data_IF_745365988477
#
_entry.id   IF_745365988477
#
_cell.length_a   1.000
_cell.length_b   1.000
_cell.length_c   1.000
_cell.angle_alpha   90.00
_cell.angle_beta   90.00
_cell.angle_gamma   90.00
#
_symmetry.space_group_name_H-M   'P 1'
#
loop_
_entity.id
_entity.type
_entity.pdbx_description
1 polymer ?
#
# COMPACT_ATOMS: atom_id res chain seq x y z
N UNK A 1 -25.28 -2.19 7.80
CA UNK A 1 -25.59 -3.62 7.14
C UNK A 1 -24.59 -3.82 6.11
N UNK A 2 -23.56 -5.04 6.32
CA UNK A 2 -22.32 -4.85 5.54
C UNK A 2 -22.32 -6.16 5.50
N UNK A 3 -22.69 -6.11 3.84
CA UNK A 3 -22.96 -7.16 3.17
C UNK A 3 -21.89 -8.29 3.26
N UNK A 4 -22.27 -9.71 2.83
CA UNK A 4 -21.59 -10.95 2.70
C UNK A 4 -20.36 -10.59 2.07
N UNK A 5 -19.30 -11.02 1.67
CA UNK A 5 -18.16 -11.16 0.26
C UNK A 5 -18.74 -12.40 -0.35
N UNK A 6 -19.20 -12.56 -1.71
CA UNK A 6 -19.72 -13.76 -2.61
C UNK A 6 -18.98 -14.94 -1.87
N UNK A 7 -17.50 -14.69 -1.95
CA UNK A 7 -17.29 -16.12 -1.81
C UNK A 7 -17.27 -16.99 -0.86
N UNK A 8 -18.18 -16.00 0.43
CA UNK A 8 -18.38 -16.89 1.84
C UNK A 8 -19.85 -17.19 1.49
N UNK A 9 -20.44 -16.83 0.42
CA UNK A 9 -21.61 -17.64 0.39
C UNK A 9 -22.12 -18.88 -0.87
N UNK A 10 -20.91 -18.47 -1.02
CA UNK A 10 -20.88 -20.01 -2.18
C UNK A 10 -20.02 -21.37 -1.25
N UNK A 11 -19.26 -21.16 -0.11
CA UNK A 11 -18.83 -21.83 0.71
C UNK A 11 -20.26 -22.43 1.72
N UNK A 12 -20.85 -21.56 1.92
CA UNK A 12 -22.32 -22.13 2.44
C UNK A 12 -23.11 -22.43 1.78
N UNK A 13 -23.79 -22.23 0.44
CA UNK A 13 -24.58 -22.70 -0.05
C UNK A 13 -24.36 -24.50 -0.65
N UNK A 14 -22.33 -24.85 -0.60
CA UNK A 14 -21.84 -26.32 -0.90
C UNK A 14 -22.09 -26.81 0.67
N UNK A 15 -22.11 -26.49 1.69
CA UNK A 15 -21.94 -26.70 2.73
C UNK A 15 -23.90 -27.71 3.32
N UNK A 16 -24.86 -25.83 2.85
CA UNK A 16 -26.01 -26.71 3.08
C UNK A 16 -26.46 -28.35 2.04
N UNK A 17 -26.15 -27.59 1.00
CA UNK A 17 -26.46 -28.66 -0.34
C UNK A 17 -25.84 -30.35 0.29
N UNK A 18 -24.74 -30.46 1.00
CA UNK A 18 -24.34 -31.60 1.42
C UNK A 18 -24.97 -32.34 2.78
N UNK A 19 -26.16 -31.49 3.49
CA UNK A 19 -26.70 -31.84 4.75
C UNK A 19 -28.41 -32.36 3.97
N UNK A 20 -27.98 -33.85 2.96
CA UNK A 20 -29.52 -34.41 3.00
C UNK A 20 -29.34 -35.44 4.06
N UNK A 21 -30.84 -35.78 4.99
CA UNK A 21 -30.58 -36.59 5.60
C UNK A 21 -30.61 -38.09 4.65
N UNK A 22 -29.85 -38.89 5.05
CA UNK A 22 -29.99 -40.76 4.80
C UNK A 22 -31.03 -40.55 5.44
N UNK A 23 -31.94 -41.12 5.29
CA UNK A 23 -33.09 -42.15 6.18
C UNK A 23 -32.70 -43.18 5.90
N UNK A 24 -32.09 -43.72 7.34
CA UNK A 24 -31.89 -44.74 8.02
C UNK A 24 -33.16 -45.23 9.32
N UNK A 25 -33.53 -46.70 9.06
CA UNK A 25 -34.90 -46.80 10.06
C UNK A 25 -34.39 -46.70 11.34
N UNK A 26 -34.88 -45.92 12.30
CA UNK A 26 -35.17 -46.27 13.70
C UNK A 26 -34.41 -45.41 14.72
N UNK A 27 -33.91 -43.92 14.10
CA UNK A 27 -33.46 -43.46 15.65
C UNK A 27 -33.34 -42.00 14.89
N UNK A 28 -33.70 -41.14 15.02
CA UNK A 28 -34.04 -39.85 14.70
C UNK A 28 -33.01 -39.23 15.84
N UNK A 29 -31.59 -39.23 15.68
CA UNK A 29 -30.61 -38.16 16.38
C UNK A 29 -30.47 -36.83 15.76
N UNK A 30 -31.29 -36.19 16.75
CA UNK A 30 -31.69 -34.92 16.46
C UNK A 30 -29.87 -34.39 16.59
N UNK A 31 -28.58 -34.78 15.89
CA UNK A 31 -27.75 -33.74 15.52
C UNK A 31 -27.38 -32.56 14.83
N UNK A 32 -28.57 -32.39 14.17
CA UNK A 32 -28.66 -30.81 13.16
C UNK A 32 -28.63 -29.39 14.24
N UNK A 33 -29.26 -28.97 15.29
CA UNK A 33 -29.57 -27.87 15.79
C UNK A 33 -28.04 -27.84 16.55
N UNK A 34 -27.38 -28.89 17.15
CA UNK A 34 -26.62 -29.36 18.22
C UNK A 34 -24.96 -29.00 17.27
N UNK A 35 -25.36 -29.37 15.71
CA UNK A 35 -23.83 -29.23 14.77
C UNK A 35 -24.07 -27.57 14.43
N UNK A 36 -24.81 -26.86 14.40
CA UNK A 36 -25.21 -25.51 13.76
C UNK A 36 -24.86 -24.44 15.08
N UNK A 37 -25.25 -25.07 16.39
CA UNK A 37 -24.79 -24.12 17.76
C UNK A 37 -23.75 -24.57 17.60
N UNK A 38 -22.66 -25.48 17.40
CA UNK A 38 -21.26 -25.31 17.72
C UNK A 38 -20.58 -25.22 16.77
N UNK A 39 -21.21 -24.90 15.16
CA UNK A 39 -20.76 -24.02 14.63
C UNK A 39 -20.23 -22.31 14.53
N UNK A 40 -21.88 -22.10 14.98
CA UNK A 40 -21.77 -20.39 15.59
C UNK A 40 -21.13 -20.10 16.79
N UNK A 41 -20.90 -21.31 17.61
CA UNK A 41 -19.99 -21.28 18.41
C UNK A 41 -18.39 -20.77 18.25
N UNK A 42 -18.17 -22.21 16.85
CA UNK A 42 -16.66 -21.48 16.40
C UNK A 42 -16.45 -20.43 15.74
N UNK A 43 -17.61 -19.68 15.05
CA UNK A 43 -17.29 -18.90 14.52
C UNK A 43 -17.64 -17.32 15.40
N UNK A 44 -17.67 -17.32 16.78
CA UNK A 44 -18.22 -16.50 17.17
C UNK A 44 -17.07 -16.27 17.65
N UNK A 45 -16.32 -17.86 18.33
CA UNK A 45 -14.88 -17.63 19.24
C UNK A 45 -13.47 -17.34 18.31
N UNK A 46 -13.74 -17.87 16.93
CA UNK A 46 -12.73 -17.35 16.12
C UNK A 46 -12.89 -15.70 15.66
N UNK A 47 -14.00 -15.43 15.68
CA UNK A 47 -14.18 -13.93 15.55
C UNK A 47 -13.81 -12.77 16.70
N UNK A 48 -14.39 -13.57 17.72
CA UNK A 48 -13.65 -13.10 19.22
C UNK A 48 -12.07 -13.02 19.05
N UNK A 49 -11.71 -14.04 18.92
CA UNK A 49 -10.26 -14.24 18.81
C UNK A 49 -9.52 -13.44 17.87
N UNK A 50 -9.94 -13.38 16.82
CA UNK A 50 -9.30 -12.35 15.52
C UNK A 50 -9.61 -10.85 16.10
N UNK A 51 -10.45 -10.85 16.96
CA UNK A 51 -10.97 -9.47 17.18
C UNK A 51 -9.75 -9.03 17.95
N UNK A 52 -9.69 -9.89 19.48
CA UNK A 52 -8.48 -9.41 20.14
C UNK A 52 -7.20 -9.58 19.69
N UNK A 53 -6.86 -10.26 19.01
CA UNK A 53 -6.00 -10.29 18.01
C UNK A 53 -5.49 -9.08 17.32
N UNK A 54 -6.50 -8.95 16.54
CA UNK A 54 -5.91 -7.66 15.58
C UNK A 54 -5.82 -5.82 17.15
N UNK A 55 -6.71 -6.40 17.46
CA UNK A 55 -6.62 -4.71 18.77
C UNK A 55 -4.57 -5.05 19.57
N UNK A 56 -4.33 -5.98 19.85
CA UNK A 56 -3.36 -6.66 20.58
C UNK A 56 -1.77 -5.58 19.61
N UNK A 57 -2.16 -6.51 18.07
CA UNK A 57 -1.33 -5.83 17.22
C UNK A 57 -1.32 -4.24 16.66
N UNK A 58 -2.48 -3.58 16.96
CA UNK A 58 -2.71 -2.23 16.97
C UNK A 58 -2.29 -1.51 18.38
N UNK A 59 -2.57 -2.26 19.10
CA UNK A 59 -1.70 -1.65 20.28
C UNK A 59 -0.51 -1.51 20.34
N UNK A 60 0.27 -2.78 20.07
CA UNK A 60 1.52 -2.63 20.29
C UNK A 60 2.40 -2.02 19.18
N UNK A 61 1.97 -2.32 18.22
CA UNK A 61 2.07 -1.13 17.09
C UNK A 61 2.47 0.52 17.23
N UNK A 62 1.29 0.74 18.02
CA UNK A 62 1.35 2.14 18.60
C UNK A 62 2.15 2.51 19.83
N UNK A 63 2.44 1.68 20.35
CA UNK A 63 3.52 1.60 21.64
C UNK A 63 4.90 1.63 20.87
N UNK A 64 4.97 0.82 20.23
CA UNK A 64 6.28 0.79 19.83
C UNK A 64 6.77 2.16 18.97
N UNK A 65 5.36 2.39 18.20
CA UNK A 65 5.83 3.62 17.52
C UNK A 65 5.73 5.09 18.22
N UNK A 66 5.29 5.24 19.33
CA UNK A 66 5.56 6.23 20.17
C UNK A 66 7.16 5.99 20.68
N UNK A 67 7.45 5.15 20.84
CA UNK A 67 9.00 4.83 21.22
C UNK A 67 9.80 4.80 20.42
N UNK A 68 9.76 4.94 19.12
CA UNK A 68 10.33 5.18 17.91
C UNK A 68 10.44 7.02 17.50
N UNK A 69 9.38 7.30 17.63
CA UNK A 69 8.99 9.14 17.95
C UNK A 69 9.51 9.92 19.01
N UNK A 70 10.38 9.12 20.13
CA UNK A 70 10.83 9.27 21.03
C UNK A 70 12.17 9.00 21.07
N UNK A 71 12.76 8.15 19.77
CA UNK A 71 14.36 8.13 19.91
C UNK A 71 14.45 6.71 20.35
N UNK A 72 13.88 5.57 21.40
CA UNK A 72 13.88 4.83 22.19
C UNK A 72 13.75 3.42 21.12
N UNK A 73 14.90 3.17 19.98
CA UNK A 73 14.93 1.65 19.47
C UNK A 73 14.32 0.65 20.16
N UNK A 74 15.31 0.50 20.98
CA UNK A 74 15.15 -0.68 22.09
C UNK A 74 14.23 -0.38 22.50
N UNK A 75 13.15 0.24 23.07
CA UNK A 75 11.52 -0.26 23.40
C UNK A 75 11.01 -0.22 22.16
N UNK A 76 10.72 0.40 21.17
CA UNK A 76 10.33 0.06 19.74
C UNK A 76 10.46 -1.44 19.59
N UNK A 77 11.93 -1.49 19.24
CA UNK A 77 11.87 -3.50 18.99
C UNK A 77 11.77 -4.18 19.83
N UNK A 78 11.23 -3.99 21.24
CA UNK A 78 10.54 -4.59 22.22
C UNK A 78 8.92 -4.91 21.97
N UNK A 79 8.38 -3.72 21.86
CA UNK A 79 7.06 -3.59 21.48
C UNK A 79 6.77 -4.42 19.84
N UNK A 80 7.56 -4.24 19.05
CA UNK A 80 6.99 -4.81 17.81
C UNK A 80 7.13 -6.10 17.96
N UNK A 81 8.13 -7.08 18.79
CA UNK A 81 8.25 -8.03 18.69
C UNK A 81 7.66 -9.07 19.82
N UNK A 82 6.83 -7.86 20.93
CA UNK A 82 5.96 -8.70 21.19
C UNK A 82 4.52 -8.96 20.94
N UNK A 83 4.10 -8.31 19.99
CA UNK A 83 3.33 -9.11 18.98
C UNK A 83 3.24 -10.06 18.10
N UNK A 84 2.23 -11.18 18.10
CA UNK A 84 2.48 -12.21 17.56
C UNK A 84 1.44 -11.97 16.10
N UNK A 85 2.85 -11.19 15.67
CA UNK A 85 2.78 -10.72 13.99
C UNK A 85 2.37 -12.60 13.23
N UNK A 86 1.24 -12.78 13.09
CA UNK A 86 1.38 -14.56 12.16
C UNK A 86 1.49 -13.68 10.76
N UNK A 87 2.85 -13.83 9.77
CA UNK A 87 2.84 -13.98 8.64
C UNK A 87 3.03 -15.67 8.21
N UNK A 88 1.88 -15.37 7.62
CA UNK A 88 1.72 -14.53 6.03
C UNK A 88 -0.08 -13.76 6.27
N UNK A 89 -0.24 -14.14 7.10
CA UNK A 89 -1.55 -13.47 6.93
C UNK A 89 -2.04 -12.38 7.90
N UNK A 90 -1.23 -11.58 8.21
CA UNK A 90 -1.12 -9.71 8.60
C UNK A 90 -0.89 -9.24 7.54
N UNK A 91 -1.36 -8.28 7.40
CA UNK A 91 -1.36 -7.30 5.79
C UNK A 91 -0.60 -6.28 6.33
N UNK A 92 -0.16 -6.11 7.96
CA UNK A 92 0.85 -5.07 8.64
C UNK A 92 1.69 -5.60 9.22
N UNK A 93 2.46 -7.08 8.87
CA UNK A 93 3.72 -7.71 9.33
C UNK A 93 4.64 -7.15 7.88
N UNK A 94 4.73 -6.62 6.97
CA UNK A 94 5.75 -5.85 6.17
C UNK A 94 6.35 -4.88 6.59
N UNK A 95 5.10 -4.03 7.44
CA UNK A 95 5.06 -2.69 8.00
C UNK A 95 6.22 -2.47 8.94
N UNK A 96 6.03 -3.95 10.01
CA UNK A 96 6.50 -4.26 11.19
C UNK A 96 7.96 -4.39 11.29
N UNK A 97 7.93 -5.71 10.45
CA UNK A 97 9.70 -6.15 9.63
C UNK A 97 10.56 -4.94 9.54
N UNK A 98 9.81 -3.68 8.30
CA UNK A 98 10.80 -2.42 8.05
C UNK A 98 11.00 -2.03 9.17
N UNK A 99 10.27 -1.85 9.96
CA UNK A 99 10.21 -0.32 11.42
C UNK A 99 11.27 -1.42 12.43
N UNK A 100 11.29 -3.00 12.46
CA UNK A 100 12.03 -3.58 13.57
C UNK A 100 13.38 -3.96 12.70
N UNK A 101 13.56 -3.73 11.41
CA UNK A 101 14.89 -3.43 10.75
C UNK A 101 15.58 -2.41 11.06
N UNK A 102 14.58 -1.06 11.02
CA UNK A 102 15.25 -0.09 11.67
C UNK A 102 15.67 0.49 12.77
N UNK A 103 14.75 -0.17 13.53
CA UNK A 103 15.19 -0.17 14.90
C UNK A 103 16.24 -1.40 15.42
N UNK A 104 16.96 -2.49 14.89
CA UNK A 104 17.60 -3.36 15.38
C UNK A 104 19.10 -2.08 14.06
N UNK A 105 19.07 -1.59 13.11
CA UNK A 105 19.98 -0.61 12.63
C UNK A 105 20.39 0.58 13.52
N UNK A 106 19.71 0.97 13.81
CA UNK A 106 19.90 2.07 14.66
C UNK A 106 20.81 1.68 16.11
N UNK A 107 20.56 0.72 16.32
CA UNK A 107 21.07 -0.34 17.89
C UNK A 107 22.52 -0.66 17.45
N UNK A 108 22.50 -0.77 15.69
CA UNK A 108 23.98 -1.28 15.61
C UNK A 108 23.78 -3.11 15.37
N UNK A 109 22.84 -3.45 15.84
CA UNK A 109 22.48 -5.23 15.42
C UNK A 109 22.54 -5.46 14.12
N UNK A 110 23.58 -5.54 13.51
CA UNK A 110 23.57 -5.59 12.04
C UNK A 110 23.51 -7.04 11.70
N UNK A 111 23.52 -7.78 12.28
CA UNK A 111 23.40 -9.69 11.56
C UNK A 111 21.75 -9.66 12.22
N UNK A 112 20.77 -8.74 12.97
CA UNK A 112 19.47 -9.31 13.29
C UNK A 112 18.91 -8.91 12.46
N UNK A 113 19.74 -7.38 11.69
CA UNK A 113 18.99 -6.52 11.19
C UNK A 113 18.99 -7.85 9.48
N UNK A 114 20.01 -7.89 8.96
CA UNK A 114 20.26 -8.58 7.26
C UNK A 114 19.13 -9.80 7.62
N UNK A 115 19.18 -10.69 8.58
CA UNK A 115 18.18 -12.44 8.81
C UNK A 115 16.99 -11.34 8.75
N UNK A 116 16.49 -9.81 9.93
CA UNK A 116 15.23 -9.93 8.99
C UNK A 116 14.87 -9.10 7.96
N UNK A 117 15.91 -8.66 7.32
CA UNK A 117 15.30 -8.27 5.78
C UNK A 117 15.76 -9.66 4.99
N UNK A 118 16.30 -10.73 5.59
CA UNK A 118 15.97 -11.65 4.00
C UNK A 118 14.58 -12.40 4.36
N UNK A 119 14.29 -12.54 5.63
CA UNK A 119 13.10 -12.90 5.58
C UNK A 119 11.99 -12.32 5.18
N UNK A 120 11.89 -11.02 5.25
CA UNK A 120 11.28 -9.47 4.67
C UNK A 120 11.17 -9.97 2.96
N UNK A 121 12.26 -10.45 2.35
CA UNK A 121 12.30 -10.49 0.85
C UNK A 121 11.75 -12.04 1.06
N UNK A 122 11.90 -13.50 1.68
CA UNK A 122 11.22 -14.25 1.25
C UNK A 122 9.69 -14.28 1.14
N UNK A 123 8.76 -13.51 1.95
CA UNK A 123 7.74 -13.50 2.50
C UNK A 123 6.82 -12.12 1.51
N UNK A 124 7.49 -11.16 1.21
CA UNK A 124 6.78 -9.95 0.68
C UNK A 124 7.18 -9.20 -0.42
N UNK A 125 8.40 -10.01 -0.94
CA UNK A 125 8.90 -9.27 -2.13
C UNK A 125 8.42 -8.33 -2.68
N UNK A 126 6.86 -8.35 -3.10
CA UNK A 126 6.06 -7.33 -4.00
C UNK A 126 5.61 -5.74 -2.61
N UNK A 127 6.16 -5.97 -1.27
CA UNK A 127 5.22 -5.26 -0.61
C UNK A 127 6.24 -3.78 -0.52
N UNK A 128 5.77 -2.35 -0.63
CA UNK A 128 5.77 -1.19 -0.19
C UNK A 128 6.84 -1.32 0.26
N UNK A 129 7.50 -1.36 1.58
CA UNK A 129 7.88 -1.69 2.57
C UNK A 129 9.47 -2.68 2.18
N UNK A 130 9.38 -3.71 1.48
CA UNK A 130 10.44 -4.25 1.24
C UNK A 130 11.07 -3.68 -0.18
N UNK A 131 9.83 -2.74 -1.32
CA UNK A 131 10.50 -2.22 -2.29
C UNK A 131 11.20 -0.90 -1.72
N UNK A 132 11.00 -0.27 -0.42
CA UNK A 132 11.30 1.32 0.24
C UNK A 132 12.79 0.46 0.84
N UNK A 133 12.88 -0.26 1.36
CA UNK A 133 14.13 -0.98 2.54
C UNK A 133 15.33 -1.56 1.10
N UNK A 134 14.54 -2.01 -0.19
CA UNK A 134 16.05 -2.06 -1.48
C UNK A 134 16.13 -0.98 -2.19
N UNK A 135 15.87 0.04 -1.71
CA UNK A 135 15.93 0.93 -2.62
C UNK A 135 16.92 1.96 -1.54
N UNK A 136 17.10 1.82 -0.56
CA UNK A 136 18.22 1.93 0.45
C UNK A 136 19.41 1.94 -0.22
N UNK A 137 19.61 0.84 -0.50
CA UNK A 137 20.96 -0.16 -1.15
C UNK A 137 21.76 -0.58 -0.11
N UNK A 138 21.29 -0.49 1.24
CA UNK A 138 21.75 -1.24 2.14
C UNK A 138 22.24 -2.89 2.49
N UNK A 139 21.33 -3.31 1.86
CA UNK A 139 20.47 -4.91 1.64
C UNK A 139 20.85 -5.29 0.12
N UNK A 140 21.77 -5.29 -1.10
CA UNK A 140 21.99 -5.96 -2.39
C UNK A 140 20.87 -6.99 -2.68
N UNK A 141 20.88 -8.15 -1.65
CA UNK A 141 19.72 -8.97 -2.16
C UNK A 141 18.47 -8.62 -2.03
N UNK A 142 18.55 -7.56 -1.80
CA UNK A 142 16.85 -7.31 -1.46
C UNK A 142 16.16 -6.74 -2.43
N UNK A 143 17.28 -5.80 -3.61
CA UNK A 143 17.04 -4.87 -4.60
C UNK A 143 16.84 -6.33 -6.09
N UNK A 144 17.62 -7.05 -5.92
CA UNK A 144 17.76 -8.74 -6.61
C UNK A 144 16.21 -9.21 -6.61
N UNK A 145 15.99 -9.49 -5.29
CA UNK A 145 14.57 -10.46 -4.84
C UNK A 145 13.04 -9.42 -5.48
N UNK A 146 12.97 -8.43 -4.69
CA UNK A 146 12.21 -7.34 -5.83
C UNK A 146 12.24 -7.36 -7.01
N UNK A 147 13.49 -7.28 -7.53
CA UNK A 147 13.43 -7.29 -9.11
C UNK A 147 12.64 -8.60 -9.81
N UNK A 148 13.12 -9.57 -9.20
CA UNK A 148 13.21 -10.67 -9.68
C UNK A 148 11.48 -11.09 -9.61
N UNK A 149 10.79 -10.70 -7.99
CA UNK A 149 9.62 -10.92 -8.17
C UNK A 149 9.06 -9.98 -8.90
N UNK A 150 8.76 -8.95 -9.02
CA UNK A 150 8.60 -7.58 -9.96
C UNK A 150 8.17 -8.62 -11.73
N UNK A 151 9.46 -9.12 -11.96
CA UNK A 151 9.32 -9.76 -13.22
C UNK A 151 8.06 -11.05 -13.48
N UNK A 152 8.10 -11.43 -12.14
CA UNK A 152 7.25 -12.81 -12.33
C UNK A 152 5.84 -12.09 -12.59
N UNK A 153 5.51 -10.56 -11.74
CA UNK A 153 4.02 -10.22 -11.35
C UNK A 153 3.42 -10.29 -12.57
N UNK A 154 2.23 -10.70 -12.71
CA UNK A 154 1.46 -10.10 -13.44
C UNK A 154 0.13 -9.21 -13.31
N UNK A 155 1.45 -7.79 -13.89
CA UNK A 155 0.92 -6.63 -13.83
C UNK A 155 -0.27 -6.55 -15.52
N UNK A 156 -1.27 -6.21 -15.02
CA UNK A 156 -2.01 -5.88 -16.76
C UNK A 156 -1.59 -4.32 -16.55
N UNK A 157 -1.14 -4.40 -18.11
CA UNK A 157 -0.83 -2.83 -19.05
C UNK A 157 -2.48 -2.74 -19.91
N UNK A 158 -2.85 -1.41 -19.66
CA UNK A 158 -3.98 -1.29 -20.69
C UNK A 158 -3.76 0.10 -21.16
N UNK A 159 -4.73 0.32 -21.78
CA UNK A 159 -4.78 2.60 -22.37
C UNK A 159 -3.20 2.53 -22.32
N UNK A 160 -2.49 1.88 -23.25
CA UNK A 160 -0.88 2.29 -23.38
C UNK A 160 -0.47 3.61 -24.26
N UNK A 161 -1.51 3.34 -25.58
CA UNK A 161 -1.50 4.89 -26.62
C UNK A 161 -2.23 5.58 -25.73
N UNK A 162 -3.02 5.91 -24.85
CA UNK A 162 -3.45 6.78 -24.07
C UNK A 162 -2.65 7.69 -23.13
N UNK A 163 -2.37 6.53 -22.74
CA UNK A 163 -0.86 6.93 -21.43
C UNK A 163 0.11 7.36 -22.02
N UNK A 164 0.63 6.91 -23.09
CA UNK A 164 1.81 6.97 -23.60
C UNK A 164 1.43 8.58 -24.13
N UNK A 165 0.06 8.80 -24.60
CA UNK A 165 0.02 10.20 -25.46
C UNK A 165 0.05 11.42 -24.11
N UNK A 166 -0.58 11.16 -22.92
CA UNK A 166 -0.48 11.54 -22.17
C UNK A 166 0.56 12.05 -21.14
N UNK A 167 1.49 11.09 -20.82
CA UNK A 167 2.80 11.21 -20.39
C UNK A 167 3.62 12.27 -21.42
N UNK A 168 3.86 12.14 -22.57
CA UNK A 168 4.53 13.07 -23.76
C UNK A 168 3.62 14.81 -23.31
N UNK A 169 2.89 14.93 -23.06
CA UNK A 169 2.25 16.17 -22.72
C UNK A 169 2.36 16.44 -22.05
N UNK A 170 2.36 15.96 -20.91
CA UNK A 170 2.32 16.12 -19.37
C UNK A 170 4.02 16.16 -18.45
N UNK A 171 4.42 15.02 -18.98
CA UNK A 171 6.01 15.11 -18.00
C UNK A 171 6.04 14.29 -17.19
N UNK A 172 4.84 13.48 -17.30
CA UNK A 172 4.11 12.74 -16.06
C UNK A 172 4.78 10.97 -16.51
N UNK A 173 5.99 9.93 -15.96
CA UNK A 173 6.20 8.79 -16.68
C UNK A 173 4.81 7.66 -16.97
N UNK A 174 4.67 7.18 -18.18
CA UNK A 174 4.18 6.17 -18.21
C UNK A 174 3.67 5.15 -17.19
N UNK A 175 4.90 5.05 -16.63
CA UNK A 175 4.52 3.81 -15.27
C UNK A 175 4.02 4.69 -14.37
N UNK A 176 4.18 6.12 -14.19
CA UNK A 176 3.67 6.92 -12.99
C UNK A 176 1.75 6.54 -13.28
N UNK A 177 1.46 6.93 -14.44
CA UNK A 177 -0.15 6.84 -14.81
C UNK A 177 -0.67 5.57 -15.03
N UNK A 178 0.48 5.03 -15.19
CA UNK A 178 -0.17 2.97 -15.15
C UNK A 178 -0.56 3.12 -13.60
N UNK A 179 0.60 3.06 -12.68
CA UNK A 179 0.64 3.37 -11.37
C UNK A 179 -1.15 3.41 -10.76
N UNK A 180 -1.25 4.81 -11.35
CA UNK A 180 -2.30 5.98 -10.59
C UNK A 180 -3.92 5.04 -11.03
N UNK A 181 -3.88 5.23 -12.45
CA UNK A 181 -4.73 4.51 -13.18
C UNK A 181 -5.32 3.12 -12.56
N UNK A 182 -4.19 2.04 -12.19
CA UNK A 182 -4.68 1.23 -11.26
C UNK A 182 -5.24 1.05 -10.40
N UNK A 183 -4.80 1.56 -9.15
CA UNK A 183 -5.14 2.17 -8.04
C UNK A 183 -6.88 2.63 -7.84
N UNK A 184 -6.33 3.89 -8.77
CA UNK A 184 -7.48 4.23 -8.81
C UNK A 184 -9.38 3.99 -9.28
N UNK A 185 -9.02 2.90 -10.43
CA UNK A 185 -9.77 2.56 -11.06
C UNK A 185 -9.68 1.21 -11.69
N UNK A 186 -8.54 0.06 -11.22
CA UNK A 186 -8.34 -0.85 -11.86
C UNK A 186 -8.77 -0.95 -13.44
N UNK A 187 -8.21 0.27 -14.09
CA UNK A 187 -8.25 -0.23 -15.56
C UNK A 187 -9.76 -0.19 -16.35
N UNK A 188 -10.66 0.47 -14.97
CA UNK A 188 -12.58 0.96 -15.77
C UNK A 188 -12.10 2.08 -15.67
N UNK A 189 -12.79 2.14 -17.35
CA UNK A 189 -13.17 3.55 -17.86
C UNK A 189 -14.56 4.12 -17.06
N UNK A 190 -15.38 3.22 -16.77
CA UNK A 190 -16.71 3.83 -16.62
C UNK A 190 -17.01 3.58 -14.75
N UNK A 191 -15.51 3.68 -14.29
CA UNK A 191 -16.13 3.39 -12.87
C UNK A 191 -16.16 5.02 -12.02
N UNK A 192 -17.13 4.52 -11.56
CA UNK A 192 -17.60 6.10 -10.59
C UNK A 192 -17.99 5.50 -9.16
N UNK A 193 -16.71 6.50 -8.51
CA UNK A 193 -16.91 6.46 -7.07
C UNK A 193 -18.45 6.49 -6.48
N UNK A 194 -18.52 6.46 -4.90
CA UNK A 194 -19.36 6.58 -4.06
C UNK A 194 -19.33 8.55 -3.95
N UNK A 195 -18.07 8.80 -3.84
CA UNK A 195 -18.17 10.29 -3.92
C UNK A 195 -18.33 11.62 -5.29
N UNK A 196 -18.74 10.45 -6.44
CA UNK A 196 -18.81 11.14 -7.63
C UNK A 196 -17.55 11.28 -8.42
N UNK A 197 -16.42 10.38 -7.92
CA UNK A 197 -15.51 10.58 -8.87
C UNK A 197 -15.17 9.70 -10.52
N UNK A 198 -14.73 10.18 -11.26
CA UNK A 198 -15.20 9.37 -12.41
C UNK A 198 -14.13 8.77 -12.99
N UNK A 199 -14.08 7.64 -14.34
CA UNK A 199 -13.37 7.12 -14.88
C UNK A 199 -11.35 6.31 -14.47
N UNK A 200 -11.06 6.72 -15.36
CA UNK A 200 -9.88 6.05 -15.58
C UNK A 200 -8.84 6.49 -14.06
N UNK A 201 -8.97 7.90 -13.74
CA UNK A 201 -8.02 8.36 -12.90
C UNK A 201 -8.81 9.09 -11.88
N UNK A 202 -9.95 8.36 -12.15
CA UNK A 202 -11.13 8.84 -10.91
C UNK A 202 -10.86 10.51 -10.03
N UNK A 203 -11.39 11.36 -11.02
CA UNK A 203 -11.25 12.61 -11.05
C UNK A 203 -12.80 12.76 -10.56
N UNK A 204 -12.61 13.73 -9.59
CA UNK A 204 -13.56 14.65 -9.40
C UNK A 204 -14.33 15.69 -10.23
N UNK A 205 -15.41 15.90 -10.92
CA UNK A 205 -16.04 16.70 -11.36
C UNK A 205 -15.38 18.46 -11.41
N UNK A 206 -14.82 18.66 -10.35
CA UNK A 206 -14.63 20.27 -9.68
C UNK A 206 -13.20 20.24 -10.63
N UNK A 207 -12.42 18.86 -10.35
CA UNK A 207 -10.95 18.53 -10.53
C UNK A 207 -10.41 18.88 -11.99
N UNK A 208 -11.75 17.93 -13.02
CA UNK A 208 -11.71 17.88 -14.29
C UNK A 208 -11.50 19.09 -14.41
N UNK A 209 -12.87 19.70 -14.07
CA UNK A 209 -13.16 21.08 -15.01
C UNK A 209 -11.91 22.40 -14.76
N UNK A 210 -11.20 21.96 -13.30
CA UNK A 210 -10.09 22.86 -12.86
C UNK A 210 -8.85 22.54 -14.24
N UNK A 211 -8.68 20.98 -14.63
CA UNK A 211 -8.19 20.81 -15.49
C UNK A 211 -7.77 21.83 -17.35
N UNK A 212 -9.12 20.89 -17.02
CA UNK A 212 -9.81 21.34 -18.49
C UNK A 212 -9.53 22.43 -19.34
N UNK A 213 -9.78 23.78 -18.05
CA UNK A 213 -9.57 25.30 -18.52
C UNK A 213 -7.65 25.44 -18.92
N UNK A 214 -7.14 24.53 -18.06
CA UNK A 214 -5.80 24.80 -17.90
C UNK A 214 -4.83 24.44 -19.41
N UNK A 215 -5.51 23.08 -19.73
CA UNK A 215 -4.96 22.53 -20.98
C UNK A 215 -6.03 23.30 -22.56
N UNK A 216 -6.81 23.78 -22.07
CA UNK A 216 -8.20 24.31 -23.14
C UNK A 216 -8.17 23.05 -23.55
N UNK A 217 -9.17 22.11 -23.15
CA UNK A 217 -9.29 20.64 -23.40
C UNK A 217 -11.27 20.96 -22.84
N UNK A 218 -11.90 20.94 -23.84
CA UNK A 218 -13.73 20.59 -22.81
C UNK A 218 -14.46 19.51 -23.85
N UNK A 219 -15.59 19.95 -23.26
CA UNK A 219 -16.73 19.18 -24.37
C UNK A 219 -16.61 17.27 -24.43
N UNK A 220 -15.75 16.94 -23.75
CA UNK A 220 -15.80 15.39 -24.01
C UNK A 220 -16.21 14.67 -22.32
N UNK A 221 -16.43 13.67 -22.52
CA UNK A 221 -17.04 12.82 -21.16
C UNK A 221 -16.06 12.11 -20.56
N UNK A 222 -15.89 12.24 -18.88
CA UNK A 222 -14.98 11.77 -17.82
C UNK A 222 -14.72 10.34 -17.88
N UNK A 223 -15.67 9.45 -18.64
CA UNK A 223 -15.28 8.29 -18.88
C UNK A 223 -14.85 8.03 -20.45
N UNK A 224 -14.49 9.18 -20.99
CA UNK A 224 -13.30 9.22 -22.52
C UNK A 224 -12.40 8.49 -21.85
N UNK A 225 -11.58 7.63 -22.06
CA UNK A 225 -10.16 7.10 -21.64
C UNK A 225 -9.06 8.17 -21.77
N UNK A 226 -9.14 8.65 -23.11
CA UNK A 226 -7.87 9.60 -23.34
C UNK A 226 -7.92 10.97 -22.95
N UNK A 227 -9.20 11.12 -22.44
CA UNK A 227 -9.33 12.67 -21.99
C UNK A 227 -9.57 12.90 -20.46
N UNK A 228 -9.72 11.33 -20.12
CA UNK A 228 -9.72 11.60 -18.11
C UNK A 228 -8.07 11.26 -17.73
N UNK A 229 -7.27 10.45 -18.58
CA UNK A 229 -6.03 10.39 -18.63
C UNK A 229 -4.92 11.36 -18.33
N UNK A 230 -5.42 12.36 -19.68
CA UNK A 230 -4.73 13.59 -19.90
C UNK A 230 -5.37 14.44 -18.62
N UNK A 231 -6.25 14.80 -18.74
CA UNK A 231 -6.59 15.48 -17.00
C UNK A 231 -5.69 14.87 -15.67
N UNK A 232 -6.13 13.89 -15.44
CA UNK A 232 -5.65 13.33 -14.26
C UNK A 232 -4.30 13.54 -14.68
N UNK A 233 -3.46 13.23 -15.28
CA UNK A 233 -1.94 13.24 -16.06
C UNK A 233 -1.48 15.04 -15.52
N UNK A 234 -2.50 16.08 -15.85
CA UNK A 234 -2.29 17.02 -15.78
C UNK A 234 -2.04 17.89 -14.36
N UNK A 235 -3.63 17.45 -13.83
CA UNK A 235 -3.70 17.23 -12.54
C UNK A 235 -2.31 16.83 -11.32
N UNK A 236 -2.10 15.59 -11.53
CA UNK A 236 -0.72 14.62 -10.79
C UNK A 236 0.39 15.62 -11.20
N UNK A 237 0.69 16.36 -12.59
CA UNK A 237 1.50 16.85 -12.90
C UNK A 237 1.87 18.61 -11.72
N UNK A 238 0.39 18.85 -11.68
CA UNK A 238 0.53 20.08 -11.12
C UNK A 238 0.97 19.74 -9.62
N UNK A 239 0.43 19.10 -8.99
CA UNK A 239 0.49 18.67 -7.38
C UNK A 239 2.22 18.13 -7.14
N UNK A 240 2.80 17.78 -7.99
CA UNK A 240 4.40 17.01 -8.31
C UNK A 240 4.83 18.34 -8.34
N UNK A 241 4.67 19.49 -8.76
CA UNK A 241 5.89 20.44 -8.55
C UNK A 241 5.35 21.47 -7.74
N UNK A 242 4.09 21.41 -7.32
CA UNK A 242 3.65 22.23 -5.85
C UNK A 242 4.60 21.77 -4.74
N UNK A 243 4.24 20.19 -4.45
CA UNK A 243 5.37 19.79 -3.49
C UNK A 243 7.00 19.35 -4.09
N UNK A 244 7.20 20.27 -4.94
CA UNK A 244 8.59 20.05 -5.80
C UNK A 244 9.49 18.93 -5.45
N UNK A 245 8.45 18.27 -6.37
CA UNK A 245 9.33 16.42 -6.80
C UNK A 245 8.72 15.14 -5.71
N UNK A 246 8.70 16.43 -4.45
CA UNK A 246 8.13 15.14 -3.55
C UNK A 246 7.16 13.87 -3.48
N UNK A 247 7.11 12.87 -4.27
CA UNK A 247 6.24 11.90 -4.97
C UNK A 247 5.07 11.29 -3.65
N UNK A 248 5.52 11.26 -2.58
CA UNK A 248 4.73 10.68 -1.74
C UNK A 248 3.72 12.14 -1.28
N UNK A 249 4.59 13.01 -1.25
CA UNK A 249 3.03 14.29 -0.92
C UNK A 249 2.38 14.49 -1.87
N UNK A 250 2.93 14.39 -3.22
CA UNK A 250 2.01 14.80 -4.61
C UNK A 250 0.98 13.62 -4.49
N UNK A 251 1.10 12.11 -4.32
CA UNK A 251 0.29 11.28 -4.21
C UNK A 251 -0.92 11.26 -2.89
N UNK A 252 -0.40 12.07 -1.87
CA UNK A 252 -0.91 12.36 -1.08
C UNK A 252 -2.00 13.57 -1.21
N UNK A 253 -1.27 14.39 -1.78
CA UNK A 253 -2.40 15.87 -2.30
C UNK A 253 -3.28 15.57 -3.20
N UNK A 254 -3.40 14.18 -4.42
CA UNK A 254 -3.73 13.55 -5.31
C UNK A 254 -5.37 12.98 -4.59
N UNK A 255 -4.91 12.56 -3.83
CA UNK A 255 -6.35 11.44 -2.80
C UNK A 255 -6.63 12.11 -1.97
N UNK A 256 -6.13 13.29 -0.97
CA UNK A 256 -6.57 14.00 -0.11
C UNK A 256 -7.37 15.06 -0.30
N UNK A 257 -6.34 15.48 -1.72
CA UNK A 257 -6.56 17.12 -1.61
C UNK A 257 -5.09 17.67 -1.44
N UNK A 258 -4.35 18.62 -2.06
CA UNK A 258 -3.57 19.57 -2.12
C UNK A 258 -3.55 20.51 -0.80
N UNK A 259 -4.77 21.06 -0.25
CA UNK A 259 -4.89 21.73 0.77
C UNK A 259 -5.18 21.37 2.00
N UNK A 260 -5.46 20.04 2.42
CA UNK A 260 -4.72 18.70 3.22
C UNK A 260 -3.34 18.71 3.44
N UNK A 261 -3.00 18.20 2.53
CA UNK A 261 -1.07 17.85 2.24
C UNK A 261 -0.23 19.04 2.73
N UNK A 262 -0.63 19.75 2.24
CA UNK A 262 0.10 21.65 2.80
C UNK A 262 -0.36 21.80 4.42
N UNK A 263 -1.35 21.37 5.35
CA UNK A 263 -1.45 21.44 6.53
C UNK A 263 -0.72 20.70 7.61
N UNK A 264 -0.38 19.35 6.73
CA UNK A 264 0.58 18.33 7.81
C UNK A 264 1.62 18.28 7.52
N UNK A 265 1.81 18.11 9.38
CA UNK A 265 2.86 18.73 9.81
C UNK A 265 4.40 18.06 9.32
N UNK A 266 5.16 18.32 8.81
CA UNK A 266 6.36 17.70 8.54
C UNK A 266 6.97 16.79 10.12
N UNK A 267 7.24 16.15 10.19
CA UNK A 267 8.04 15.70 11.19
C UNK A 267 9.26 15.73 11.38
N UNK A 268 10.11 15.87 12.18
CA UNK A 268 11.76 15.86 12.43
C UNK A 268 11.94 15.08 11.75
N UNK A 269 11.47 13.82 12.07
CA UNK A 269 11.68 12.34 10.74
C UNK A 269 11.89 12.49 9.54
N UNK A 270 12.16 11.18 8.89
CA UNK A 270 12.50 11.31 7.13
C UNK A 270 10.93 10.96 6.67
N UNK A 271 11.38 10.96 5.21
CA UNK A 271 10.26 10.57 4.73
C UNK A 271 8.96 8.92 4.69
N UNK A 272 9.57 8.22 4.80
CA UNK A 272 9.36 7.49 5.70
C UNK A 272 8.06 7.08 7.23
N UNK A 273 8.87 7.73 8.07
CA UNK A 273 8.04 8.22 9.17
C UNK A 273 6.50 9.40 8.84
N UNK A 274 7.74 10.43 7.89
CA UNK A 274 5.83 10.73 7.52
C UNK A 274 5.16 10.27 6.86
N UNK A 275 5.08 9.36 5.47
CA UNK A 275 4.04 8.41 5.46
C UNK A 275 3.72 7.83 6.26
N UNK A 276 4.61 7.29 7.65
CA UNK A 276 3.50 6.33 8.65
C UNK A 276 2.77 7.85 9.70
N UNK A 277 2.85 8.89 9.86
CA UNK A 277 2.06 9.82 10.06
C UNK A 277 1.14 10.36 8.87
N UNK A 278 0.65 10.14 8.04
CA UNK A 278 -0.27 10.76 7.16
C UNK A 278 -1.40 10.36 7.99
N UNK A 279 -2.58 11.28 8.24
CA UNK A 279 -3.62 11.36 9.54
C UNK A 279 -4.82 10.05 8.64
N UNK A 280 -5.08 10.50 7.58
CA UNK A 280 -5.55 9.75 7.01
C UNK A 280 -5.45 8.49 6.22
N UNK A 281 -5.88 7.37 7.03
CA UNK A 281 -5.95 6.11 6.52
C UNK A 281 -5.82 5.33 5.31
N UNK A 282 -6.77 6.32 4.84
CA UNK A 282 -6.76 5.89 3.19
C UNK A 282 -6.06 6.26 2.38
N UNK A 283 -5.84 7.23 2.54
CA UNK A 283 -4.63 8.04 1.89
C UNK A 283 -2.99 7.49 2.09
N UNK A 284 -2.64 6.83 3.08
CA UNK A 284 -1.78 5.94 4.02
C UNK A 284 -1.17 4.60 3.17
N UNK A 285 -3.07 4.58 2.80
CA UNK A 285 -2.98 3.25 2.08
C UNK A 285 -2.86 3.09 0.89
N UNK A 286 -3.02 4.12 0.04
CA UNK A 286 -3.16 5.14 -1.35
C UNK A 286 -1.85 5.28 -1.76
N UNK A 287 -0.88 5.99 -1.21
CA UNK A 287 0.51 6.55 -1.01
C UNK A 287 1.07 5.33 -1.52
N UNK A 288 1.13 4.13 -0.56
CA UNK A 288 2.04 3.04 -0.27
C UNK A 288 1.71 2.01 -1.47
N UNK A 289 0.43 1.80 -1.99
CA UNK A 289 0.03 1.32 -3.08
C UNK A 289 -0.08 1.52 -4.49
N UNK A 290 0.30 2.95 -4.82
CA UNK A 290 0.46 3.98 -5.94
C UNK A 290 2.24 3.52 -6.25
N UNK A 291 3.11 4.10 -4.92
CA UNK A 291 4.23 3.53 -5.13
C UNK A 291 5.16 2.43 -5.59
N UNK A 292 4.02 1.18 -4.93
CA UNK A 292 4.65 -0.37 -4.97
C UNK A 292 4.12 -0.25 -6.43
N UNK A 293 3.09 0.08 -7.14
CA UNK A 293 2.65 -0.14 -8.58
C UNK A 293 3.39 0.54 -9.36
N UNK A 294 3.55 1.91 -8.85
CA UNK A 294 5.11 2.29 -10.13
C UNK A 294 6.37 1.63 -9.93
N UNK A 295 6.85 1.31 -8.93
CA UNK A 295 8.11 0.33 -8.88
C UNK A 295 8.04 -1.42 -9.41
N UNK A 296 6.56 -1.44 -9.60
CA UNK A 296 6.63 -2.97 -10.55
C UNK A 296 6.59 -2.65 -11.52
N UNK A 297 5.88 -1.64 -12.09
CA UNK A 297 5.45 -0.97 -13.59
C UNK A 297 7.17 -1.04 -14.31
N UNK A 298 7.59 -0.46 -13.42
CA UNK A 298 9.23 0.20 -13.47
C UNK A 298 9.73 -1.12 -13.98
N UNK A 299 9.83 -1.53 -12.76
CA UNK A 299 11.01 -2.76 -13.31
C UNK A 299 10.25 -3.60 -14.36
N UNK A 300 8.93 -3.93 -14.91
CA UNK A 300 8.52 -4.35 -15.96
C UNK A 300 8.71 -3.53 -17.07
N UNK A 301 9.08 -2.68 -17.41
CA UNK A 301 8.86 -2.09 -18.59
C UNK A 301 10.16 -2.32 -19.72
N UNK A 302 9.85 -2.88 -20.41
CA UNK A 302 10.22 -3.39 -21.45
C UNK A 302 11.99 -2.71 -22.22
N UNK A 303 11.40 -1.25 -22.11
CA UNK A 303 12.63 -0.18 -22.46
C UNK A 303 13.74 -0.15 -22.17
N UNK A 304 13.38 -0.75 -20.69
CA UNK A 304 14.90 -0.87 -19.79
C UNK A 304 15.40 -1.64 -20.18
N UNK A 305 16.94 -1.09 -20.35
CA UNK A 305 17.95 -2.46 -21.10
C UNK A 305 18.39 -2.66 -19.45
N UNK A 306 18.46 -4.12 -19.38
CA UNK A 306 18.74 -5.56 -18.16
C UNK A 306 19.79 -5.31 -17.69
N UNK A 307 20.63 -4.02 -17.74
CA UNK A 307 21.94 -3.67 -17.61
C UNK A 307 21.68 -3.00 -15.51
N UNK A 308 21.26 -2.17 -15.50
CA UNK A 308 21.30 -1.34 -14.40
C UNK A 308 19.87 -1.92 -13.00
N UNK A 309 19.57 -2.77 -12.78
CA UNK A 309 18.73 -3.04 -11.39
C UNK A 309 18.98 -2.31 -10.02
N UNK A 310 20.58 -2.13 -9.99
CA UNK A 310 21.20 -1.67 -8.87
C UNK A 310 20.28 -0.19 -8.47
N UNK A 311 19.98 0.76 -9.99
CA UNK A 311 19.82 1.94 -10.51
C UNK A 311 18.37 1.67 -9.72
N UNK A 312 17.77 0.99 -9.35
CA UNK A 312 16.23 0.67 -8.92
C UNK A 312 15.97 2.33 -8.78
N UNK A 313 15.09 3.19 -9.38
CA UNK A 313 14.91 4.73 -8.99
C UNK A 313 13.56 4.78 -7.97
N UNK A 314 13.25 3.59 -7.38
CA UNK A 314 12.20 3.87 -6.73
C UNK A 314 12.19 4.76 -5.50
N UNK A 315 13.79 5.49 -5.12
CA UNK A 315 13.31 6.65 -4.05
C UNK A 315 14.84 7.44 -4.45
N UNK A 316 15.21 7.95 -6.21
CA UNK A 316 16.48 8.73 -6.35
C UNK A 316 16.68 10.26 -5.60
N UNK A 317 16.51 10.30 -4.60
CA UNK A 317 16.55 11.64 -3.97
C UNK A 317 16.31 11.36 -2.38
N UNK A 318 15.51 9.88 -2.38
CA UNK A 318 14.29 10.65 -0.97
C UNK A 318 15.47 9.80 0.25
N UNK A 319 15.97 9.04 0.15
CA UNK A 319 17.03 8.56 1.02
C UNK A 319 18.36 9.39 1.60
N UNK A 320 18.53 10.78 1.14
CA UNK A 320 19.32 12.14 1.87
C UNK A 320 18.78 13.17 1.83
N UNK A 321 17.28 12.93 2.76
CA UNK A 321 17.24 13.81 3.60
C UNK A 321 17.92 13.41 4.86
N UNK A 322 18.92 13.88 4.91
CA UNK A 322 19.98 13.76 6.20
C UNK A 322 19.37 13.42 7.73
N UNK A 323 19.35 11.80 7.71
CA UNK A 323 19.40 12.13 9.45
C UNK A 323 20.37 12.25 9.99
N UNK A 324 20.08 13.66 10.16
CA UNK A 324 20.76 14.83 11.21
C UNK A 324 20.70 13.90 12.46
N UNK A 325 22.17 13.10 12.43
CA UNK A 325 21.95 12.67 13.85
C UNK A 325 21.89 13.69 14.97
N UNK A 326 20.97 13.59 15.58
CA UNK A 326 21.05 14.15 17.25
C UNK A 326 21.71 13.75 17.60
N UNK A 327 23.16 14.72 17.98
CA UNK A 327 24.04 14.67 18.78
C UNK A 327 23.22 15.01 20.01
N UNK A 328 23.79 13.56 20.65
CA UNK A 328 23.15 13.55 22.49
C UNK A 328 23.95 14.59 22.79
N UNK A 329 23.05 15.29 23.07
CA UNK A 329 23.62 16.74 23.96
C UNK A 329 23.58 16.03 25.67
N UNK A 330 23.96 14.87 26.02
CA UNK A 330 24.52 14.28 27.32
C UNK A 330 25.82 14.71 27.07
N UNK A 331 26.17 16.06 27.50
CA UNK A 331 27.62 16.45 28.24
C UNK A 331 27.20 17.69 28.45
N UNK A 332 26.71 18.14 29.84
CA UNK A 332 27.01 19.11 30.92
C UNK A 332 26.69 18.78 31.96
#
# INVERSE_FOLDING_TARGET
MHAIPSGVRICLNKIAQNIVPRKHRGKILFHGPVCVLLICAILVCSAAFLYGFRHNCAEKWEKGWRAWEAGDSALALKEWSAGRFFAPFDPGAPRIYYWKIRALENMGRKKEAETAASLMASRFPLDFYTIALAGDGRYPFLSQAAASACRSANYRRRWEKEISAASAKTGVSKNMLMAIVRQESSFNECAVSKSGAVGLMQLMPFTAREAESRIRASGLSLQDPAHNIVLGASHFARLNRKFKGCLPMALAAYNAGGAAVSRWKRGSGGLMEWIENIPYRETRVYVRAVIRNYSIYTATDADRKQEDLSSFPIFPSWGRLSVSAKKSSAEK
#
